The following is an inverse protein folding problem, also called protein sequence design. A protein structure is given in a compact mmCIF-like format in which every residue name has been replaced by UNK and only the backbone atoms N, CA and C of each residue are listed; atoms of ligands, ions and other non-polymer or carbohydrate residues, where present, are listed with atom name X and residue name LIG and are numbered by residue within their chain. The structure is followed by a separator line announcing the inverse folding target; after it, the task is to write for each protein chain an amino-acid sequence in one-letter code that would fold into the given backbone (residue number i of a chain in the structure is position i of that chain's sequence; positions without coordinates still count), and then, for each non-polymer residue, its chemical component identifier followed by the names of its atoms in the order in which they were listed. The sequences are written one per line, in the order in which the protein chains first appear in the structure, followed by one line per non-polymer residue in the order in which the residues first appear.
data_IF_080056345070
#
_entry.id   IF_080056345070
#
_cell.length_a   1.000
_cell.length_b   1.000
_cell.length_c   1.000
_cell.angle_alpha   90.00
_cell.angle_beta   90.00
_cell.angle_gamma   90.00
#
_symmetry.space_group_name_H-M   'P 1'
#
loop_
_entity.id
_entity.type
_entity.pdbx_description
1 polymer ?
#
# COMPACT_ATOMS: atom_id res chain seq x y z
N UNK A 1 -5.15 -12.16 8.52
CA UNK A 1 -4.68 -12.41 7.25
C UNK A 1 -3.40 -12.79 7.50
N UNK A 2 -2.63 -13.33 7.18
CA UNK A 2 -1.37 -13.88 6.69
C UNK A 2 -0.42 -14.67 4.95
N UNK A 3 0.24 -13.39 4.70
CA UNK A 3 1.12 -13.67 4.07
C UNK A 3 2.42 -14.70 3.85
N UNK A 4 2.89 -15.62 3.51
CA UNK A 4 3.88 -16.52 3.75
C UNK A 4 4.39 -16.60 2.58
N UNK A 5 5.78 -15.72 2.06
CA UNK A 5 6.59 -16.22 0.75
C UNK A 5 7.78 -16.99 1.48
N UNK A 6 7.95 -17.88 1.85
CA UNK A 6 8.89 -18.69 3.23
C UNK A 6 9.72 -18.00 3.91
N UNK A 7 11.20 -17.68 3.79
CA UNK A 7 12.30 -16.75 4.06
C UNK A 7 11.39 -15.61 5.19
N UNK A 8 10.38 -15.28 4.98
CA UNK A 8 9.45 -14.01 5.40
C UNK A 8 8.05 -14.43 5.09
N UNK A 9 7.34 -13.78 6.30
CA UNK A 9 5.96 -13.25 6.17
C UNK A 9 5.55 -12.33 6.90
N UNK A 10 4.03 -11.84 6.72
CA UNK A 10 3.89 -10.67 7.57
C UNK A 10 2.35 -11.51 7.46
N UNK A 11 1.59 -10.72 9.04
CA UNK A 11 0.34 -10.67 9.79
C UNK A 11 -0.30 -9.17 9.60
N UNK A 12 -1.38 -9.39 8.79
CA UNK A 12 -2.65 -8.09 9.19
C UNK A 12 -3.66 -8.76 10.12
N UNK A 13 -3.59 -8.10 11.14
CA UNK A 13 -5.20 -7.80 11.65
C UNK A 13 -6.24 -7.22 10.85
N UNK A 14 -6.69 -7.48 10.20
CA UNK A 14 -8.21 -7.35 9.42
C UNK A 14 -9.07 -7.64 10.05
N UNK A 15 -9.65 -8.77 10.66
CA UNK A 15 -10.73 -9.08 11.35
C UNK A 15 -11.43 -8.81 12.79
N UNK A 16 -11.88 -9.19 13.74
CA UNK A 16 -11.61 -9.62 15.25
C UNK A 16 -10.58 -10.54 15.52
N UNK A 17 -9.66 -9.71 16.75
CA UNK A 17 -8.58 -10.60 17.19
C UNK A 17 -9.32 -11.05 18.12
N UNK A 18 -9.43 -13.02 17.96
CA UNK A 18 -9.11 -13.73 19.10
C UNK A 18 -8.43 -14.30 19.60
N UNK A 19 -7.78 -14.49 21.01
CA UNK A 19 -6.36 -15.32 21.05
C UNK A 19 -7.04 -17.09 20.59
N UNK A 20 -5.49 -17.79 20.55
CA UNK A 20 -5.62 -19.18 20.19
C UNK A 20 -6.23 -19.93 21.54
N UNK A 21 -6.58 -19.46 22.56
CA UNK A 21 -6.44 -20.01 23.87
C UNK A 21 -7.82 -19.51 24.60
N UNK A 22 -9.04 -19.61 24.69
CA UNK A 22 -9.98 -19.07 25.00
C UNK A 22 -10.28 -17.56 25.72
N UNK A 23 -9.42 -16.66 25.70
CA UNK A 23 -9.78 -15.49 25.55
C UNK A 23 -10.09 -14.06 25.01
N UNK A 24 -10.55 -12.91 25.31
CA UNK A 24 -11.05 -12.00 24.59
C UNK A 24 -9.99 -11.45 24.15
N UNK A 25 -9.37 -10.98 22.96
CA UNK A 25 -8.40 -9.60 23.14
C UNK A 25 -9.27 -8.51 24.13
N UNK A 26 -8.39 -7.71 25.10
CA UNK A 26 -9.09 -6.61 25.52
C UNK A 26 -9.56 -5.42 24.16
N UNK A 27 -10.61 -5.34 24.08
CA UNK A 27 -11.80 -4.44 23.12
C UNK A 27 -10.74 -3.10 22.36
N UNK A 28 -9.61 -2.66 23.54
CA UNK A 28 -9.35 -1.31 23.11
C UNK A 28 -7.86 -2.17 22.29
N UNK A 29 -6.93 -2.79 23.17
CA UNK A 29 -5.88 -3.95 21.83
C UNK A 29 -6.42 -3.80 20.82
N UNK A 30 -7.14 -4.70 20.44
CA UNK A 30 -7.91 -5.26 19.15
C UNK A 30 -8.49 -4.55 18.01
N UNK A 31 -8.76 -3.09 18.08
CA UNK A 31 -9.07 -2.07 18.07
C UNK A 31 -7.84 -1.31 17.50
N UNK A 32 -6.48 -1.03 18.43
CA UNK A 32 -5.64 -0.62 18.14
C UNK A 32 -5.08 -1.44 17.21
N UNK A 33 -4.63 -2.65 17.28
CA UNK A 33 -4.50 -3.74 16.01
C UNK A 33 -4.47 -3.71 15.00
N UNK A 34 -6.01 -3.62 14.63
CA UNK A 34 -6.84 -3.92 13.59
C UNK A 34 -6.75 -2.41 12.58
N UNK A 35 -6.21 -3.23 11.55
CA UNK A 35 -6.47 -1.66 10.13
C UNK A 35 -8.27 -1.52 10.12
N UNK A 36 -7.80 0.07 10.32
CA UNK A 36 -8.71 1.20 10.46
C UNK A 36 -9.27 1.24 9.26
N UNK A 37 -7.81 1.86 8.14
CA UNK A 37 -7.89 3.17 7.23
C UNK A 37 -6.80 2.49 6.15
N UNK A 38 -7.59 2.26 5.06
CA UNK A 38 -6.83 2.25 3.63
C UNK A 38 -6.74 3.38 2.94
N UNK A 39 -5.95 3.68 1.96
CA UNK A 39 -5.79 4.42 1.12
C UNK A 39 -4.48 4.54 0.10
N UNK A 40 -5.44 4.77 -1.38
CA UNK A 40 -4.06 4.95 -2.21
C UNK A 40 -3.34 6.51 -2.46
N UNK A 41 -2.54 6.36 -2.80
CA UNK A 41 -1.60 7.39 -3.10
C UNK A 41 -0.80 7.85 -3.92
N UNK A 42 -0.71 9.11 -4.20
CA UNK A 42 0.52 9.77 -5.24
C UNK A 42 1.36 10.45 -4.93
N UNK A 43 2.72 10.32 -4.76
CA UNK A 43 3.62 11.23 -4.06
C UNK A 43 4.10 11.61 -5.26
N UNK A 44 3.92 13.10 -5.42
CA UNK A 44 4.94 13.81 -6.07
C UNK A 44 6.12 14.62 -5.83
N UNK A 45 7.13 14.05 -6.32
CA UNK A 45 8.48 14.86 -5.77
C UNK A 45 8.99 15.93 -6.24
N UNK A 46 9.40 17.27 -6.51
CA UNK A 46 9.21 18.04 -7.26
C UNK A 46 10.85 18.57 -6.92
N UNK A 47 11.17 18.41 -5.67
CA UNK A 47 12.81 18.64 -5.73
C UNK A 47 13.73 17.71 -6.42
N UNK A 48 14.56 18.97 -7.36
CA UNK A 48 15.86 18.66 -7.50
C UNK A 48 16.64 17.68 -7.18
N UNK A 49 17.46 16.38 -7.20
CA UNK A 49 17.80 15.08 -6.36
C UNK A 49 16.70 14.18 -5.84
N UNK A 50 15.43 13.93 -6.02
CA UNK A 50 14.83 13.24 -5.49
C UNK A 50 14.91 11.88 -6.76
N UNK A 51 14.80 10.45 -5.91
CA UNK A 51 15.08 8.71 -6.64
C UNK A 51 14.49 8.80 -7.74
N UNK A 52 13.01 9.87 -7.49
CA UNK A 52 11.95 8.79 -8.36
C UNK A 52 11.37 10.50 -8.19
N UNK A 53 10.45 10.77 -9.49
CA UNK A 53 10.11 12.12 -9.90
C UNK A 53 8.50 11.59 -9.25
N UNK A 54 7.69 10.49 -8.91
CA UNK A 54 6.36 10.41 -8.07
C UNK A 54 6.62 8.80 -7.59
N UNK A 55 5.71 8.33 -6.95
CA UNK A 55 5.67 7.10 -6.29
C UNK A 55 4.18 6.92 -5.88
N UNK A 56 3.65 5.57 -6.38
CA UNK A 56 2.49 5.22 -6.46
C UNK A 56 2.03 4.10 -5.37
N UNK A 57 1.43 4.18 -4.60
CA UNK A 57 0.78 3.23 -3.55
C UNK A 57 0.09 2.90 -2.70
N UNK A 58 -0.39 1.96 -1.82
CA UNK A 58 -1.18 1.77 -0.71
C UNK A 58 -0.70 1.90 0.32
N UNK A 59 -1.28 2.76 1.29
CA UNK A 59 -0.73 2.85 2.69
C UNK A 59 -2.45 2.58 3.96
N UNK A 60 -1.71 2.44 5.07
CA UNK A 60 -2.40 1.41 5.93
C UNK A 60 -2.02 1.84 7.29
N UNK A 61 -3.29 2.42 7.61
CA UNK A 61 -3.46 3.00 9.15
C UNK A 61 -4.02 1.57 10.03
N UNK A 62 -4.18 2.05 11.56
CA UNK A 62 -4.63 0.98 12.17
C UNK A 62 -5.75 1.98 13.07
N UNK A 63 -6.26 1.36 14.22
CA UNK A 63 -7.17 2.13 14.80
C UNK A 63 -6.57 3.49 15.87
N UNK A 64 -5.31 3.31 15.95
CA UNK A 64 -4.87 4.59 16.62
C UNK A 64 -4.36 5.63 15.27
N UNK A 65 -4.89 5.73 14.38
CA UNK A 65 -4.28 6.25 13.33
C UNK A 65 -2.34 6.04 12.80
N UNK A 66 -2.14 5.32 13.48
CA UNK A 66 -0.02 4.73 13.19
C UNK A 66 -0.07 4.15 11.86
N UNK A 67 0.85 4.38 11.17
CA UNK A 67 1.27 3.84 9.52
C UNK A 67 1.48 2.35 9.84
N UNK A 68 0.66 1.44 9.28
CA UNK A 68 1.10 -0.12 9.55
C UNK A 68 2.19 -0.64 7.99
N UNK A 69 1.74 0.11 7.24
CA UNK A 69 2.09 -1.13 6.05
C UNK A 69 2.07 -0.14 4.97
N UNK A 70 3.10 0.45 3.95
CA UNK A 70 2.93 0.85 2.54
C UNK A 70 3.39 -0.30 1.24
N UNK A 71 2.11 -0.75 0.67
CA UNK A 71 2.54 -1.17 -0.98
C UNK A 71 2.66 0.06 -1.57
N UNK A 72 4.14 -0.12 -2.99
CA UNK A 72 4.32 0.46 -3.78
C UNK A 72 4.31 -0.70 -5.07
N UNK A 73 3.64 0.06 -5.75
CA UNK A 73 3.30 -0.41 -7.21
C UNK A 73 4.14 -0.02 -8.16
N UNK A 74 4.36 -1.01 -8.93
CA UNK A 74 5.52 -0.98 -10.43
C UNK A 74 5.59 1.08 -10.44
N UNK A 75 6.33 1.40 -10.60
CA UNK A 75 7.00 2.98 -11.14
C UNK A 75 7.36 2.72 -12.62
N UNK A 76 6.93 4.15 -12.81
CA UNK A 76 6.22 4.40 -14.53
C UNK A 76 8.14 4.76 -14.91
N UNK A 77 9.12 5.30 -13.40
CA UNK A 77 10.44 6.19 -13.80
C UNK A 77 11.16 4.91 -13.75
N UNK A 78 11.11 3.82 -13.28
CA UNK A 78 12.08 2.56 -13.03
C UNK A 78 11.79 1.42 -14.01
N UNK A 79 12.80 0.91 -14.55
CA UNK A 79 12.31 0.11 -15.05
C UNK A 79 12.78 -1.38 -13.97
N UNK A 80 12.86 -2.48 -15.24
CA UNK A 80 12.92 -4.11 -14.20
C UNK A 80 13.88 -4.68 -13.32
N UNK A 81 15.22 -3.33 -13.48
CA UNK A 81 16.49 -3.50 -12.69
C UNK A 81 16.32 -2.38 -11.70
N UNK A 82 15.24 -1.79 -11.37
CA UNK A 82 15.07 -0.41 -10.19
C UNK A 82 16.25 0.54 -11.12
N UNK A 83 16.30 1.14 -12.12
CA UNK A 83 17.18 2.36 -12.78
C UNK A 83 16.29 2.95 -13.33
N UNK A 84 16.50 4.42 -12.79
CA UNK A 84 15.81 5.24 -13.83
C UNK A 84 15.80 5.42 -15.26
N UNK A 85 14.83 5.39 -15.78
CA UNK A 85 14.20 5.57 -17.33
C UNK A 85 14.48 6.87 -17.85
N UNK A 86 14.74 7.45 -18.84
CA UNK A 86 14.25 8.58 -19.37
C UNK A 86 13.05 8.84 -19.47
N UNK A 87 12.04 7.99 -20.24
CA UNK A 87 10.86 8.05 -20.56
C UNK A 87 10.01 7.32 -19.22
N UNK A 88 9.01 7.97 -19.00
CA UNK A 88 8.23 7.17 -18.13
C UNK A 88 7.28 6.03 -18.64
N UNK A 89 6.99 5.06 -18.45
CA UNK A 89 6.11 3.62 -18.80
C UNK A 89 4.94 3.29 -18.29
N UNK A 90 3.53 4.26 -18.71
CA UNK A 90 2.90 4.17 -17.85
C UNK A 90 1.60 3.48 -18.05
N UNK A 91 1.90 2.43 -18.17
CA UNK A 91 1.37 0.94 -18.39
C UNK A 91 1.71 0.23 -17.50
N UNK A 92 2.92 0.19 -16.71
CA UNK A 92 3.34 0.15 -15.29
C UNK A 92 2.44 0.32 -14.05
N UNK A 93 1.54 1.36 -14.44
CA UNK A 93 0.28 1.56 -13.56
C UNK A 93 -0.89 0.94 -13.95
N UNK A 94 -1.35 -0.09 -14.62
CA UNK A 94 -2.42 -0.87 -14.89
C UNK A 94 -2.82 -1.35 -13.27
N UNK A 95 -1.92 -1.78 -12.86
CA UNK A 95 -2.59 -2.77 -11.67
C UNK A 95 -3.18 -1.62 -10.53
N UNK A 96 -2.61 -0.89 -10.09
CA UNK A 96 -2.89 0.48 -9.45
C UNK A 96 -4.25 0.87 -9.78
N UNK A 97 -4.14 1.38 -11.24
CA UNK A 97 -5.90 2.40 -12.10
C UNK A 97 -6.75 1.14 -11.60
N UNK A 98 -6.14 -0.03 -12.12
CA UNK A 98 -7.41 -1.21 -12.09
C UNK A 98 -8.23 -1.73 -10.68
N UNK A 99 -6.97 -1.83 -9.44
CA UNK A 99 -7.35 -1.46 -8.09
C UNK A 99 -8.48 -0.29 -7.67
N UNK A 100 -7.99 0.98 -7.77
CA UNK A 100 -8.63 2.45 -8.37
C UNK A 100 -10.12 2.20 -8.20
N UNK A 101 -9.70 1.94 -9.77
CA UNK A 101 -11.21 1.95 -10.39
C UNK A 101 -12.58 0.76 -10.03
N UNK A 102 -11.80 -0.43 -9.36
CA UNK A 102 -12.55 -1.88 -8.21
C UNK A 102 -12.88 -0.93 -7.02
N UNK A 103 -12.12 -0.54 -6.25
CA UNK A 103 -12.69 0.02 -4.95
C UNK A 103 -12.70 1.27 -4.74
N UNK A 104 -12.91 2.46 -5.44
CA UNK A 104 -12.88 3.68 -5.33
C UNK A 104 -13.67 4.09 -6.33
N UNK A 105 -13.81 3.26 -7.71
CA UNK A 105 -14.75 4.20 -8.45
C UNK A 105 -14.07 4.88 -9.45
N UNK A 106 -12.79 5.17 -9.21
CA UNK A 106 -11.72 6.21 -9.80
C UNK A 106 -11.80 5.77 -11.09
N UNK A 107 -11.50 6.67 -12.21
CA UNK A 107 -10.98 7.20 -13.72
C UNK A 107 -9.41 6.36 -13.76
N UNK A 108 -8.85 6.20 -14.51
CA UNK A 108 -8.00 5.32 -15.09
C UNK A 108 -6.94 7.13 -14.96
N UNK A 109 -5.76 7.14 -13.95
CA UNK A 109 -5.10 7.58 -13.81
C UNK A 109 -4.33 7.87 -15.60
N UNK A 110 -4.28 8.85 -16.18
CA UNK A 110 -3.47 9.45 -17.22
C UNK A 110 -2.82 10.70 -16.72
N UNK A 111 -1.30 10.62 -16.91
CA UNK A 111 -1.03 11.80 -16.70
C UNK A 111 -0.91 12.63 -18.20
N UNK A 112 -1.39 14.08 -17.78
CA UNK A 112 -1.48 15.13 -19.17
C UNK A 112 0.16 15.22 -20.10
#
# INVERSE_FOLDING_TARGET
MTVDLGPWHLHLCLGENRKTHGGKTPPALARHRKCSRVAFFRDVREKAGACVRASFGLRLWNGKREQMMTVFFPNPWLNDRMKMQARPDWSRLKTWNSLRGKYLGAEAFVPA
#
